data_IF_490649599738
#
_entry.id   IF_490649599738
#
_cell.length_a   1.000
_cell.length_b   1.000
_cell.length_c   1.000
_cell.angle_alpha   90.00
_cell.angle_beta   90.00
_cell.angle_gamma   90.00
#
_symmetry.space_group_name_H-M   'P 1'
#
loop_
_entity.id
_entity.type
_entity.pdbx_description
1 polymer ?
#
# COMPACT_ATOMS: atom_id res chain seq x y z
N UNK A 1 6.26 36.08 4.32
CA UNK A 1 5.68 34.95 5.10
C UNK A 1 4.67 34.12 4.26
N UNK A 2 3.64 34.51 3.45
CA UNK A 2 2.95 33.67 3.24
C UNK A 2 3.45 33.10 1.48
N UNK A 3 4.18 33.22 1.30
CA UNK A 3 5.10 32.77 0.22
C UNK A 3 5.74 31.43 0.56
N UNK A 4 6.36 31.93 1.73
CA UNK A 4 7.26 30.70 2.52
C UNK A 4 6.42 29.65 3.27
N UNK A 5 5.29 29.75 3.55
CA UNK A 5 4.41 29.04 4.07
C UNK A 5 3.86 27.72 3.01
N UNK A 6 3.30 28.81 1.51
CA UNK A 6 3.19 28.04 0.97
C UNK A 6 4.03 26.98 0.12
N UNK A 7 5.72 27.27 -0.09
CA UNK A 7 6.53 26.50 -0.44
C UNK A 7 6.45 25.05 0.87
N UNK A 8 6.61 25.51 2.07
CA UNK A 8 5.95 24.52 3.15
C UNK A 8 5.36 23.68 2.87
N UNK A 9 3.67 23.81 2.56
CA UNK A 9 2.98 23.24 2.24
C UNK A 9 3.15 22.24 1.19
N UNK A 10 3.49 23.04 0.10
CA UNK A 10 3.85 22.32 -1.08
C UNK A 10 5.09 21.18 -0.65
N UNK A 11 5.76 21.07 -0.23
CA UNK A 11 6.52 20.11 -0.09
C UNK A 11 6.58 19.40 1.19
N UNK A 12 5.47 19.28 1.88
CA UNK A 12 4.50 18.96 2.65
C UNK A 12 3.82 17.73 2.02
N UNK A 13 3.19 18.35 1.23
CA UNK A 13 1.87 17.52 0.29
C UNK A 13 2.74 17.03 -0.64
N UNK A 14 4.11 17.46 -1.04
CA UNK A 14 4.99 16.29 -1.54
C UNK A 14 5.06 14.68 -0.99
N UNK A 15 5.84 14.96 0.60
CA UNK A 15 6.22 13.81 0.92
C UNK A 15 4.60 12.77 1.43
N UNK A 16 3.76 13.92 1.87
CA UNK A 16 2.48 12.85 1.88
C UNK A 16 1.94 11.87 0.78
N UNK A 17 2.08 12.66 -0.14
CA UNK A 17 1.80 11.90 -1.68
C UNK A 17 2.36 10.82 -2.15
N UNK A 18 3.73 11.14 -1.31
CA UNK A 18 4.65 9.58 -2.17
C UNK A 18 4.40 8.60 -1.03
N UNK A 19 4.22 9.00 0.86
CA UNK A 19 3.99 7.81 1.47
C UNK A 19 2.51 6.94 0.86
N UNK A 20 1.71 7.87 0.76
CA UNK A 20 -0.07 7.53 0.24
C UNK A 20 0.23 6.38 -1.11
N UNK A 21 1.29 7.14 -1.49
CA UNK A 21 1.37 5.73 -3.35
C UNK A 21 1.99 4.81 -2.66
N UNK A 22 2.89 4.98 -1.93
CA UNK A 22 3.97 3.82 -1.28
C UNK A 22 3.05 2.54 -0.63
N UNK A 23 2.17 3.25 0.33
CA UNK A 23 1.46 2.72 1.15
C UNK A 23 0.20 1.70 0.34
N UNK A 24 -0.40 2.43 -0.89
CA UNK A 24 -1.19 1.96 -1.65
C UNK A 24 -0.15 0.75 -2.74
N UNK A 25 0.60 1.04 -3.06
CA UNK A 25 1.23 -0.07 -3.83
C UNK A 25 1.72 -1.26 -2.74
N UNK A 26 1.91 -0.86 -1.55
CA UNK A 26 2.13 -2.24 -0.56
C UNK A 26 1.00 -2.69 0.05
N UNK A 27 -0.24 -2.02 -0.06
CA UNK A 27 -1.02 -2.56 0.16
C UNK A 27 -1.82 -3.89 -0.76
N UNK A 28 -1.48 -3.37 -2.08
CA UNK A 28 -1.49 -4.08 -3.54
C UNK A 28 -0.45 -5.48 -3.36
N UNK A 29 0.59 -5.20 -2.92
CA UNK A 29 1.31 -6.20 -3.05
C UNK A 29 1.54 -7.31 -2.02
N UNK A 30 0.83 -6.77 -0.99
CA UNK A 30 -0.10 -7.72 0.16
C UNK A 30 -1.09 -8.69 -0.18
N UNK A 31 -2.09 -7.99 -1.28
CA UNK A 31 -3.18 -8.66 -1.48
C UNK A 31 -2.48 -9.51 -2.75
N UNK A 32 -1.89 -9.57 -3.95
CA UNK A 32 -1.48 -10.16 -4.43
C UNK A 32 -0.60 -11.76 -3.67
N UNK A 33 0.51 -11.35 -2.62
CA UNK A 33 1.25 -12.27 -1.68
C UNK A 33 -0.28 -13.34 -1.01
N UNK A 34 -1.49 -12.46 -0.35
CA UNK A 34 -2.54 -13.47 -0.06
C UNK A 34 -3.10 -14.10 -1.01
N UNK A 35 -3.25 -13.88 -2.02
CA UNK A 35 -3.78 -14.70 -3.03
C UNK A 35 -2.63 -15.75 -3.74
N UNK A 36 -1.32 -15.58 -3.79
CA UNK A 36 -0.50 -16.64 -4.29
C UNK A 36 -0.75 -17.34 -2.84
N UNK A 37 -0.47 -17.23 -1.57
CA UNK A 37 -0.51 -18.72 -0.87
C UNK A 37 -1.79 -19.30 -1.22
N UNK A 38 -3.15 -18.46 -1.14
CA UNK A 38 -4.53 -19.47 -1.18
C UNK A 38 -4.20 -20.21 -2.70
N UNK A 39 -3.80 -19.98 -3.64
CA UNK A 39 -3.45 -21.18 -4.60
C UNK A 39 -2.52 -21.97 -4.14
N UNK A 40 -1.54 -21.78 -3.77
CA UNK A 40 -1.00 -22.89 -2.93
C UNK A 40 -1.63 -23.74 -2.40
N UNK A 41 -2.55 -23.23 -1.65
CA UNK A 41 -3.56 -24.16 -0.48
C UNK A 41 -4.37 -24.76 -1.63
N UNK A 42 -4.78 -24.90 -2.73
CA UNK A 42 -5.52 -25.49 -3.92
C UNK A 42 -4.76 -26.47 -4.33
N UNK A 43 -3.37 -26.64 -4.80
CA UNK A 43 -2.72 -27.15 -5.71
C UNK A 43 -2.46 -28.47 -5.50
N UNK A 44 -2.71 -29.62 -4.30
CA UNK A 44 -2.43 -30.51 -3.89
C UNK A 44 -3.57 -31.61 -4.15
N UNK A 45 -3.74 -32.77 -4.09
CA UNK A 45 -4.83 -33.31 -4.24
C UNK A 45 -4.75 -34.21 -2.95
N UNK A 46 -5.84 -33.76 -2.45
CA UNK A 46 -6.02 -34.08 -0.57
C UNK A 46 -5.78 -35.19 -0.36
N UNK A 47 -5.05 -36.15 -0.83
CA UNK A 47 -5.42 -37.70 -0.71
C UNK A 47 -4.91 -37.79 1.22
N UNK A 48 -3.73 -37.45 1.81
CA UNK A 48 -2.78 -37.28 3.04
C UNK A 48 -3.42 -36.52 3.98
N UNK A 49 -3.66 -36.74 5.00
CA UNK A 49 -4.11 -36.10 6.40
C UNK A 49 -2.97 -34.81 6.32
N UNK A 50 -1.49 -35.26 6.09
CA UNK A 50 -0.94 -34.39 6.18
C UNK A 50 -0.39 -33.10 5.35
N UNK A 51 -1.08 -33.31 3.71
CA UNK A 51 -1.01 -32.59 2.50
C UNK A 51 -2.37 -31.71 3.16
N UNK A 52 -3.02 -32.13 3.75
CA UNK A 52 -4.56 -31.21 4.20
C UNK A 52 -4.13 -30.35 5.11
N UNK A 53 -2.90 -30.40 6.33
CA UNK A 53 -2.86 -29.59 7.25
C UNK A 53 -1.66 -28.43 6.39
N UNK A 54 -0.62 -29.11 5.61
CA UNK A 54 0.01 -28.11 4.85
C UNK A 54 -0.88 -26.73 3.87
N UNK A 55 -2.16 -27.45 3.29
CA UNK A 55 -3.10 -27.06 2.72
C UNK A 55 -3.93 -25.68 3.83
N UNK A 56 -3.95 -25.89 5.15
CA UNK A 56 -5.12 -25.18 5.67
C UNK A 56 -4.03 -24.15 6.27
N UNK A 57 -2.65 -24.38 6.83
CA UNK A 57 -1.85 -23.61 6.66
C UNK A 57 -1.41 -22.62 5.95
N UNK A 58 -1.69 -22.73 4.56
CA UNK A 58 -0.98 -21.44 3.50
C UNK A 58 -2.60 -20.32 3.22
N UNK A 59 -3.82 -21.43 3.35
CA UNK A 59 -4.64 -20.40 3.66
C UNK A 59 -4.81 -19.71 5.31
N UNK A 60 -4.59 -20.16 5.98
CA UNK A 60 -4.33 -19.40 7.25
C UNK A 60 -3.67 -17.88 7.31
N UNK A 61 -2.10 -18.21 7.20
CA UNK A 61 -1.69 -16.68 6.28
C UNK A 61 -1.78 -16.24 4.80
N UNK A 62 -2.61 -16.69 4.15
CA UNK A 62 -3.55 -15.81 3.21
C UNK A 62 -4.71 -14.88 3.80
N UNK A 63 -5.23 -15.73 4.66
CA UNK A 63 -6.22 -14.63 5.74
C UNK A 63 -5.66 -13.66 6.59
N UNK A 64 -4.87 -14.02 7.08
CA UNK A 64 -3.73 -12.41 8.63
C UNK A 64 -3.46 -11.55 7.37
N UNK A 65 -2.86 -12.19 6.52
CA UNK A 65 -2.18 -11.24 5.65
C UNK A 65 -3.20 -9.74 4.81
N UNK A 66 -4.51 -10.55 4.66
CA UNK A 66 -5.50 -9.94 4.14
C UNK A 66 -6.43 -9.39 5.16
N UNK A 67 -6.37 -9.67 6.34
CA UNK A 67 -6.61 -8.83 7.20
C UNK A 67 -5.75 -7.83 7.66
N UNK A 68 -5.04 -8.19 7.84
CA UNK A 68 -3.54 -6.76 8.04
C UNK A 68 -3.83 -5.75 6.92
N UNK A 69 -3.52 -6.62 5.67
CA UNK A 69 -3.75 -5.76 4.61
C UNK A 69 -5.03 -4.34 4.43
N UNK A 70 -6.03 -4.73 5.17
CA UNK A 70 -7.12 -4.03 5.07
C UNK A 70 -7.53 -3.14 5.98
N UNK A 71 -6.70 -3.43 7.36
CA UNK A 71 -6.42 -2.05 8.54
C UNK A 71 -5.45 -1.28 7.85
N UNK A 72 -4.39 -1.21 6.88
CA UNK A 72 -3.61 -0.80 6.40
C UNK A 72 -4.19 0.32 5.87
N UNK A 73 -4.87 -0.93 4.51
CA UNK A 73 -5.41 0.18 3.80
C UNK A 73 -6.67 1.42 4.28
N UNK A 74 -7.29 1.50 5.35
CA UNK A 74 -7.87 2.03 6.28
C UNK A 74 -7.82 3.18 6.42
N UNK A 75 -5.98 2.86 7.12
CA UNK A 75 -5.29 4.02 7.56
C UNK A 75 -4.45 5.37 6.69
N UNK A 76 -4.26 4.31 5.07
CA UNK A 76 -3.56 4.73 4.02
C UNK A 76 -4.75 6.07 3.07
N UNK A 77 -6.44 5.23 3.73
CA UNK A 77 -7.52 6.26 3.50
C UNK A 77 -7.92 7.46 4.16
N UNK A 78 -7.61 7.22 5.73
CA UNK A 78 -7.45 8.20 6.60
C UNK A 78 -6.22 9.23 6.45
N UNK A 79 -5.12 9.01 5.67
CA UNK A 79 -4.39 9.66 5.53
C UNK A 79 -4.38 10.24 4.58
N UNK A 80 -4.88 10.05 3.45
CA UNK A 80 -5.80 10.94 2.31
C UNK A 80 -6.74 11.84 2.70
N UNK A 81 -7.44 11.58 3.43
CA UNK A 81 -8.44 12.21 3.82
C UNK A 81 -8.05 13.61 4.68
N UNK A 82 -6.97 13.14 5.82
CA UNK A 82 -6.80 13.86 6.61
C UNK A 82 -5.36 14.86 6.71
N UNK A 83 -4.96 14.33 5.54
CA UNK A 83 -3.51 15.08 5.27
C UNK A 83 -3.37 15.48 3.88
N UNK A 84 -4.02 14.62 2.86
CA UNK A 84 -3.87 14.95 1.35
C UNK A 84 -4.72 15.81 0.97
N UNK A 85 -5.83 15.85 1.22
CA UNK A 85 -7.31 16.58 0.92
C UNK A 85 -6.87 18.16 1.48
N UNK A 86 -7.01 18.07 2.98
CA UNK A 86 -6.76 19.41 3.34
C UNK A 86 -5.41 20.68 2.88
N UNK A 87 -4.24 19.60 2.55
CA UNK A 87 -3.47 20.40 2.05
C UNK A 87 -3.62 20.56 0.70
N UNK A 88 -4.66 19.93 -0.09
CA UNK A 88 -4.70 20.01 -1.67
C UNK A 88 -5.56 21.66 -1.77
N UNK A 89 -6.49 21.86 -1.00
CA UNK A 89 -7.25 22.77 -0.59
C UNK A 89 -6.96 23.75 0.08
N UNK A 90 -6.03 24.38 0.67
CA UNK A 90 -5.30 25.28 1.11
C UNK A 90 -4.37 25.58 -0.40
N UNK A 91 -3.77 24.71 -0.88
CA UNK A 91 -2.74 24.81 -1.51
C UNK A 91 -3.26 25.58 -3.30
N UNK A 92 -4.64 24.89 -3.59
CA UNK A 92 -5.00 25.11 -4.26
C UNK A 92 -6.42 26.31 -5.10
N UNK A 93 -6.91 26.38 -3.39
CA UNK A 93 -8.03 27.01 -3.35
C UNK A 93 -7.52 28.37 -2.77
N UNK A 94 -6.97 28.09 -1.25
CA UNK A 94 -7.06 29.61 -0.60
C UNK A 94 -6.02 30.03 -1.11
N UNK A 95 -4.62 29.53 -0.81
CA UNK A 95 -3.41 30.14 -1.17
C UNK A 95 -3.28 30.86 -3.11
N UNK A 96 -3.68 30.35 -3.63
CA UNK A 96 -4.00 30.28 -5.32
C UNK A 96 -4.88 32.08 -5.62
N UNK A 97 -6.00 31.40 -4.35
CA UNK A 97 -7.08 32.59 -4.66
C UNK A 97 -6.41 34.54 -3.90
N UNK A 98 -5.30 33.92 -3.49
CA UNK A 98 -5.38 35.40 -2.32
C UNK A 98 -4.48 36.11 -3.33
N UNK A 99 -3.35 35.12 -3.83
CA UNK A 99 -2.27 36.18 -5.18
C UNK A 99 -3.12 36.84 -6.08
N UNK A 100 -4.01 36.55 -6.53
CA UNK A 100 -4.92 36.69 -8.08
C UNK A 100 -5.86 37.89 -7.74
N UNK A 101 -6.81 37.10 -6.61
CA UNK A 101 -8.64 37.85 -6.92
C UNK A 101 -8.87 38.61 -5.58
N UNK A 102 -7.44 38.59 -4.75
CA UNK A 102 -7.52 39.21 -3.54
C UNK A 102 -6.53 40.65 -2.88
N UNK A 103 -5.15 40.11 -3.55
CA UNK A 103 -3.93 41.02 -3.81
C UNK A 103 -4.27 41.65 -5.03
N UNK A 104 -4.65 41.84 -6.28
CA UNK A 104 -4.60 42.26 -7.03
C UNK A 104 -5.62 43.80 -6.85
N UNK A 105 -7.66 43.24 -6.71
CA UNK A 105 -7.81 44.57 -6.10
C UNK A 105 -7.49 45.32 -5.30
N UNK A 106 -6.97 44.86 -4.62
CA UNK A 106 -6.22 45.45 -2.86
C UNK A 106 -5.26 46.45 -3.25
N UNK A 107 -4.17 46.34 -4.68
CA UNK A 107 -2.62 46.61 -4.79
C UNK A 107 -3.31 48.03 -5.60
N UNK A 108 -4.44 47.43 -6.50
CA UNK A 108 -4.97 48.63 -7.49
C UNK A 108 -5.73 49.67 -6.61
N UNK A 109 -6.80 49.77 -5.63
CA UNK A 109 -7.36 50.38 -4.93
C UNK A 109 -6.45 51.32 -3.85
N UNK A 110 -5.34 50.88 -3.16
CA UNK A 110 -4.50 51.08 -2.56
C UNK A 110 -3.81 52.06 -3.80
N UNK A 111 -3.40 51.93 -5.00
CA UNK A 111 -2.46 52.99 -5.87
C UNK A 111 -3.66 53.87 -6.54
N UNK A 112 -4.91 53.63 -6.26
CA UNK A 112 -6.14 54.59 -6.57
C UNK A 112 -6.14 55.84 -5.53
N UNK A 113 -5.66 55.24 -4.43
CA UNK A 113 -6.24 56.26 -3.11
C UNK A 113 -4.80 57.02 -3.17
N UNK A 114 -3.77 56.78 -3.48
CA UNK A 114 -2.15 57.38 -3.63
C UNK A 114 -2.46 58.50 -4.40
N UNK A 115 -2.84 57.79 -5.78
CA UNK A 115 -2.93 58.53 -7.05
C UNK A 115 -4.14 59.88 -6.38
N UNK A 116 -5.26 59.97 -6.19
CA UNK A 116 -6.45 60.70 -6.01
C UNK A 116 -5.82 61.54 -4.78
N UNK A 117 -5.25 61.79 -3.74
CA UNK A 117 -3.99 62.29 -2.84
C UNK A 117 -3.13 63.10 -3.09
N UNK A 118 -2.77 62.89 -4.50
CA UNK A 118 -1.63 63.47 -5.04
C UNK A 118 -2.36 64.59 -6.13
N UNK A 119 -3.47 63.98 -6.35
CA UNK A 119 -3.87 64.84 -7.14
C UNK A 119 -4.54 66.38 -6.72
N UNK A 120 -5.35 65.49 -5.54
CA UNK A 120 -6.05 67.08 -4.95
C UNK A 120 -4.94 67.88 -4.14
N UNK A 121 -3.84 67.38 -3.62
CA UNK A 121 -2.87 67.74 -2.71
C UNK A 121 -1.91 68.83 -3.82
N UNK A 122 -2.30 68.47 -5.18
CA UNK A 122 -1.61 69.29 -5.97
C UNK A 122 -2.76 70.17 -6.73
N UNK A 123 -3.85 70.04 -7.03
CA UNK A 123 -4.74 71.43 -7.23
C UNK A 123 -4.97 72.17 -5.99
N UNK A 124 -5.05 71.61 -4.41
CA UNK A 124 -5.15 72.78 -3.66
C UNK A 124 -3.85 73.53 -3.31
N UNK A 125 -2.55 73.23 -3.57
CA UNK A 125 -1.02 73.81 -3.95
C UNK A 125 -1.59 74.93 -5.05
N UNK A 126 -1.64 74.50 -5.75
CA UNK A 126 -2.06 75.27 -7.14
C UNK A 126 -2.95 76.46 -6.87
N UNK A 127 -4.12 76.25 -6.27
CA UNK A 127 -5.60 76.60 -6.16
C UNK A 127 -4.56 78.18 -5.22
N UNK A 128 -4.30 77.34 -4.10
CA UNK A 128 -3.60 78.05 -3.06
C UNK A 128 -2.70 79.65 -4.00
N UNK A 129 -1.63 79.29 -4.65
CA UNK A 129 -0.70 80.02 -5.35
C UNK A 129 -1.64 81.03 -6.41
N UNK A 130 -2.72 80.44 -7.14
CA UNK A 130 -3.26 81.37 -7.99
C UNK A 130 -3.82 82.95 -6.87
N UNK A 131 -4.35 82.07 -5.54
CA UNK A 131 -5.17 83.04 -4.72
C UNK A 131 -4.00 84.07 -4.14
N UNK A 132 -2.82 84.00 -4.34
CA UNK A 132 -1.36 84.87 -4.15
C UNK A 132 -0.90 84.40 -2.56
N UNK A 133 -1.42 83.06 -2.58
CA UNK A 133 -0.64 82.42 -0.92
C UNK A 133 0.25 81.37 -1.10
N UNK A 134 1.25 81.24 -0.53
CA UNK A 134 2.19 80.25 -0.67
C UNK A 134 1.84 79.37 0.61
N UNK A 135 1.12 78.20 -0.22
CA UNK A 135 0.55 77.18 1.22
C UNK A 135 1.77 75.98 0.79
N UNK A 136 2.79 75.76 1.90
CA UNK A 136 3.58 74.54 2.00
C UNK A 136 2.73 72.95 2.23
N UNK A 137 1.74 73.33 3.21
CA UNK A 137 0.71 71.94 3.49
C UNK A 137 -0.49 72.31 3.22
N UNK A 138 -1.21 71.12 2.37
CA UNK A 138 -2.92 71.34 2.55
C UNK A 138 -3.22 70.20 3.98
N UNK A 139 -4.39 71.16 4.16
CA UNK A 139 -4.92 70.90 5.66
C UNK A 139 -5.53 69.57 5.36
N UNK A 140 -6.02 68.60 6.58
CA UNK A 140 -6.38 67.43 5.88
C UNK A 140 -7.54 67.19 6.22
N UNK A 141 -8.27 68.49 6.56
CA UNK A 141 -10.00 69.16 6.93
C UNK A 141 -10.30 69.06 5.41
N UNK A 142 -9.43 69.64 4.63
CA UNK A 142 -9.38 70.26 3.35
C UNK A 142 -9.68 69.28 2.19
N UNK A 143 -9.03 68.47 2.36
CA UNK A 143 -8.79 66.96 1.87
C UNK A 143 -9.91 65.81 1.65
N UNK A 144 -10.47 65.99 3.25
CA UNK A 144 -11.15 64.81 3.81
C UNK A 144 -12.44 64.35 3.13
N UNK A 145 -13.14 65.61 2.55
CA UNK A 145 -14.68 65.20 1.84
C UNK A 145 -14.14 64.24 0.06
N UNK A 146 -13.06 64.89 -0.05
CA UNK A 146 -12.72 64.29 -1.90
C UNK A 146 -12.24 63.43 -1.37
N UNK A 147 -11.73 62.88 -0.77
CA UNK A 147 -11.07 61.83 -0.69
C UNK A 147 -11.82 60.35 0.08
N UNK A 148 -13.14 60.62 0.68
CA UNK A 148 -13.88 59.94 1.41
C UNK A 148 -14.37 58.67 0.68
N UNK A 149 -14.10 58.74 -0.56
CA UNK A 149 -14.59 57.58 -1.33
C UNK A 149 -13.47 56.63 -1.63
N UNK A 150 -12.32 56.92 -1.84
CA UNK A 150 -11.32 56.40 -2.41
C UNK A 150 -10.75 55.67 -0.82
N UNK A 151 -10.73 56.30 0.31
CA UNK A 151 -10.51 56.10 1.44
C UNK A 151 -11.20 54.44 2.14
N UNK A 152 -12.89 55.15 1.69
CA UNK A 152 -13.65 53.73 2.05
C UNK A 152 -13.64 52.48 1.15
N UNK A 153 -13.22 52.74 0.06
CA UNK A 153 -12.94 51.56 -0.89
C UNK A 153 -11.41 50.69 -0.44
N UNK A 154 -10.50 51.75 -0.20
CA UNK A 154 -9.35 51.32 -0.10
C UNK A 154 -9.26 49.85 1.52
N UNK A 155 -10.40 50.78 2.94
CA UNK A 155 -10.21 50.14 3.76
C UNK A 155 -11.30 48.99 3.84
N UNK A 156 -12.48 49.03 2.79
CA UNK A 156 -12.90 47.71 2.48
C UNK A 156 -12.12 46.72 1.98
N UNK A 157 -11.16 46.93 0.67
CA UNK A 157 -10.64 46.06 0.25
C UNK A 157 -9.56 45.95 1.03
N UNK A 158 -8.79 46.31 2.25
CA UNK A 158 -8.14 46.10 3.15
C UNK A 158 -8.89 44.56 3.84
N UNK A 159 -9.82 45.30 4.36
CA UNK A 159 -10.36 44.16 5.62
C UNK A 159 -10.72 43.18 4.91
N UNK A 160 -11.26 42.75 3.22
CA UNK A 160 -11.30 41.20 2.76
C UNK A 160 -10.07 40.49 2.55
N UNK A 161 -9.09 42.05 2.23
CA UNK A 161 -7.78 41.32 2.07
C UNK A 161 -7.45 40.40 3.81
N UNK A 162 -7.53 41.18 4.58
CA UNK A 162 -7.15 40.68 5.89
C UNK A 162 -8.10 39.62 6.82
N UNK A 163 -9.33 39.78 6.09
CA UNK A 163 -10.16 38.59 6.49
C UNK A 163 -9.76 37.01 5.57
N UNK A 164 -9.57 37.46 4.84
CA UNK A 164 -9.24 36.09 3.98
C UNK A 164 -7.16 35.48 4.33
N UNK A 165 -6.57 36.60 4.59
CA UNK A 165 -5.27 36.22 5.50
C UNK A 165 -5.37 35.25 6.75
N UNK A 166 -6.63 35.92 7.37
CA UNK A 166 -6.86 35.07 8.79
C UNK A 166 -7.44 34.37 8.64
N UNK A 167 -8.00 33.55 7.16
CA UNK A 167 -9.00 32.56 6.95
C UNK A 167 -7.96 31.73 7.14
N UNK A 168 -7.10 31.92 5.81
CA UNK A 168 -5.53 30.91 5.52
C UNK A 168 -4.91 30.93 6.85
N UNK A 169 -4.52 31.76 7.70
CA UNK A 169 -3.95 31.27 8.90
C UNK A 169 -4.74 30.96 9.63
N UNK A 170 -5.75 30.36 10.11
CA UNK A 170 -6.57 29.17 10.64
C UNK A 170 -6.75 28.09 10.44
N UNK A 171 -6.88 27.76 8.75
CA UNK A 171 -6.92 26.58 8.24
C UNK A 171 -5.79 25.99 7.72
N UNK A 172 -4.44 26.56 7.97
CA UNK A 172 -3.24 26.08 7.86
C UNK A 172 -2.46 25.80 9.09
N UNK A 173 -2.94 26.43 10.18
CA UNK A 173 -2.80 26.14 11.61
C UNK A 173 -3.63 25.34 12.55
N UNK A 174 -4.86 25.72 12.74
CA UNK A 174 -5.60 25.19 13.69
C UNK A 174 -6.19 24.34 13.10
N UNK A 175 -7.27 24.00 12.16
CA UNK A 175 -7.82 23.09 11.93
C UNK A 175 -7.05 22.14 10.84
N UNK A 176 -5.80 22.32 10.80
CA UNK A 176 -4.69 21.92 9.91
C UNK A 176 -4.30 20.40 11.11
N UNK A 177 -3.69 21.12 12.21
CA UNK A 177 -3.59 20.81 13.36
C UNK A 177 -4.44 19.70 14.07
N UNK A 178 -5.98 20.04 14.21
CA UNK A 178 -6.69 19.12 14.34
C UNK A 178 -6.97 18.11 13.38
N UNK A 179 -6.63 17.80 11.97
CA UNK A 179 -7.05 16.95 10.89
C UNK A 179 -5.52 16.03 11.20
N UNK A 180 -4.51 16.58 11.71
CA UNK A 180 -2.96 15.75 12.18
C UNK A 180 -3.32 14.77 13.37
N UNK A 181 -3.64 15.55 14.25
CA UNK A 181 -4.66 14.30 15.57
C UNK A 181 -5.09 13.82 15.00
N UNK A 182 -6.54 13.82 14.27
CA UNK A 182 -7.66 12.83 13.96
C UNK A 182 -6.94 11.51 12.72
N UNK A 183 -5.74 12.19 12.16
CA UNK A 183 -5.00 10.83 11.48
C UNK A 183 -3.82 10.24 12.61
N UNK A 184 -3.74 10.85 13.32
CA UNK A 184 -2.41 9.89 14.76
C UNK A 184 -3.66 9.30 15.54
N UNK A 185 -4.57 9.65 15.57
CA UNK A 185 -5.66 8.77 16.15
C UNK A 185 -6.01 7.60 15.43
N UNK A 186 -6.05 7.90 14.40
CA UNK A 186 -6.08 6.30 13.43
C UNK A 186 -4.80 5.61 13.38
N UNK A 187 -3.88 6.42 12.99
CA UNK A 187 -2.66 5.77 13.41
C UNK A 187 -2.27 4.81 14.36
N UNK A 188 -3.03 5.40 15.85
CA UNK A 188 -2.75 4.27 16.88
C UNK A 188 -3.41 3.22 16.66
N UNK A 189 -4.82 3.89 16.23
CA UNK A 189 -5.58 2.54 16.24
C UNK A 189 -5.23 1.18 15.50
N UNK A 190 -4.91 1.69 14.19
CA UNK A 190 -4.10 0.63 13.42
C UNK A 190 -3.06 0.08 14.39
N UNK A 191 -2.21 0.67 14.73
CA UNK A 191 -1.17 -0.55 15.43
C UNK A 191 -1.83 -0.98 16.35
N UNK A 192 -2.90 -0.33 17.40
CA UNK A 192 -3.90 -1.36 18.60
C UNK A 192 -4.60 -2.62 17.88
N UNK A 193 -5.17 -2.59 16.61
CA UNK A 193 -6.13 -3.61 16.03
C UNK A 193 -4.99 -4.39 15.37
N UNK A 194 -3.94 -4.33 14.65
CA UNK A 194 -2.95 -4.94 14.10
C UNK A 194 -1.70 -5.51 15.03
N UNK A 195 -1.18 -5.50 16.39
CA UNK A 195 -0.99 -5.95 17.56
C UNK A 195 -1.70 -7.10 17.94
N UNK A 196 -3.32 -6.95 18.17
CA UNK A 196 -4.06 -7.76 18.46
C UNK A 196 -4.24 -8.82 17.17
N UNK A 197 -4.45 -9.00 15.81
CA UNK A 197 -4.05 -9.65 14.71
C UNK A 197 -3.03 -10.12 14.97
N UNK A 198 -1.62 -9.87 15.07
CA UNK A 198 -0.30 -10.49 15.64
C UNK A 198 -0.30 -11.25 16.23
N UNK A 199 -0.92 -11.08 17.42
CA UNK A 199 -0.83 -11.53 18.86
C UNK A 199 -1.45 -12.73 18.38
N UNK A 200 -2.57 -12.69 17.89
CA UNK A 200 -3.46 -14.14 17.92
C UNK A 200 -2.36 -15.28 16.89
N UNK A 201 -2.29 -14.48 15.22
CA UNK A 201 -2.06 -15.35 14.47
C UNK A 201 -0.50 -15.89 14.79
N UNK A 202 0.33 -15.06 15.88
CA UNK A 202 1.83 -15.43 16.65
C UNK A 202 1.94 -17.25 17.45
N UNK A 203 0.30 -16.95 17.89
CA UNK A 203 0.15 -18.39 18.71
C UNK A 203 0.43 -19.76 17.68
N UNK A 204 -0.15 -19.12 16.67
CA UNK A 204 -0.65 -20.24 15.57
C UNK A 204 0.94 -20.64 15.15
N UNK A 205 1.91 -19.45 14.83
CA UNK A 205 3.13 -19.34 14.15
C UNK A 205 3.83 -20.65 14.80
N UNK A 206 3.87 -20.63 15.79
CA UNK A 206 4.30 -21.54 17.00
C UNK A 206 3.95 -23.06 17.12
N UNK A 207 2.78 -23.03 17.11
CA UNK A 207 2.01 -24.53 16.66
C UNK A 207 2.52 -24.84 15.87
N UNK A 208 2.48 -24.36 14.51
CA UNK A 208 2.42 -24.68 12.84
C UNK A 208 3.95 -24.98 13.00
N UNK A 209 5.08 -24.42 13.57
CA UNK A 209 6.25 -24.17 13.21
C UNK A 209 6.83 -26.02 14.42
N UNK A 210 5.90 -26.82 15.01
CA UNK A 210 6.25 -27.98 15.69
C UNK A 210 5.72 -28.83 14.69
N UNK A 211 4.47 -28.47 14.07
CA UNK A 211 3.81 -29.38 13.06
C UNK A 211 4.35 -29.80 11.67
N UNK A 212 5.20 -28.88 11.12
CA UNK A 212 6.00 -28.45 10.17
C UNK A 212 7.44 -29.57 10.24
N UNK A 213 7.65 -29.39 11.08
CA UNK A 213 8.84 -30.10 12.16
C UNK A 213 8.27 -32.01 11.60
N UNK A 214 7.49 -32.17 12.65
CA UNK A 214 6.83 -33.31 12.34
C UNK A 214 6.77 -34.14 10.55
N UNK A 215 5.59 -33.30 10.28
CA UNK A 215 5.74 -33.86 8.65
C UNK A 215 6.54 -33.94 8.00
N UNK A 216 7.72 -32.66 8.01
CA UNK A 216 9.20 -33.07 7.45
C UNK A 216 10.46 -34.15 7.73
N UNK A 217 9.82 -34.94 9.50
CA UNK A 217 10.00 -35.97 9.91
C UNK A 217 9.67 -36.94 8.84
N UNK A 218 8.46 -37.50 9.06
CA UNK A 218 7.31 -38.32 7.93
C UNK A 218 8.07 -38.23 6.78
N UNK A 219 8.64 -37.16 6.13
CA UNK A 219 8.65 -37.04 4.84
C UNK A 219 10.05 -37.60 4.23
N UNK A 220 11.05 -37.20 5.32
CA UNK A 220 12.02 -38.12 5.47
C UNK A 220 12.35 -39.69 5.66
N UNK A 221 11.73 -39.84 6.62
CA UNK A 221 11.28 -41.36 6.24
C UNK A 221 10.56 -42.44 5.33
N UNK A 222 9.79 -41.80 5.01
CA UNK A 222 9.32 -42.06 3.95
C UNK A 222 9.95 -42.32 2.64
N UNK A 223 10.92 -41.14 2.34
CA UNK A 223 11.82 -41.49 1.65
C UNK A 223 12.85 -42.11 1.72
N UNK A 224 13.63 -42.01 3.08
CA UNK A 224 14.14 -43.48 3.58
C UNK A 224 14.08 -44.93 2.77
N UNK A 225 12.78 -44.94 3.16
CA UNK A 225 11.84 -46.41 2.79
C UNK A 225 11.78 -46.57 1.23
N UNK A 226 11.31 -45.82 0.68
CA UNK A 226 11.72 -45.71 -0.62
C UNK A 226 12.56 -45.92 -1.55
N UNK A 227 13.69 -45.10 -0.73
CA UNK A 227 15.67 -45.78 -1.74
C UNK A 227 15.50 -47.19 -1.21
N UNK A 228 15.41 -47.78 0.21
CA UNK A 228 15.34 -49.45 0.40
C UNK A 228 14.95 -50.34 -0.25
N UNK A 229 13.51 -49.67 -0.46
CA UNK A 229 12.56 -50.22 -1.59
C UNK A 229 13.13 -50.67 -3.24
N UNK A 230 13.62 -49.27 -3.58
CA UNK A 230 14.23 -48.92 -4.87
C UNK A 230 15.66 -49.69 -4.78
N UNK A 231 16.51 -49.96 -3.95
CA UNK A 231 17.81 -50.90 -3.64
C UNK A 231 17.48 -52.72 -3.39
N UNK A 232 16.18 -52.87 -3.17
CA UNK A 232 15.41 -54.35 -2.91
C UNK A 232 15.16 -54.90 -4.30
N UNK A 233 14.69 -53.72 -5.08
CA UNK A 233 13.80 -54.44 -6.76
C UNK A 233 15.24 -54.40 -7.09
N UNK A 234 16.25 -53.55 -7.40
CA UNK A 234 17.68 -53.25 -8.28
C UNK A 234 18.16 -54.58 -7.80
N UNK A 235 18.56 -54.93 -6.48
CA UNK A 235 19.31 -56.25 -6.38
C UNK A 235 18.14 -57.32 -6.83
N UNK A 236 16.67 -57.68 -6.80
CA UNK A 236 16.21 -58.75 -7.18
C UNK A 236 16.52 -58.67 -8.97
N UNK A 237 16.61 -57.78 -9.53
CA UNK A 237 16.29 -57.51 -11.12
C UNK A 237 17.96 -58.40 -11.75
N UNK A 238 19.37 -58.06 -10.56
CA UNK A 238 20.02 -58.34 -11.03
C UNK A 238 20.84 -59.70 -10.27
N UNK A 239 19.56 -60.39 -9.46
CA UNK A 239 19.90 -61.79 -9.84
C UNK A 239 19.38 -62.31 -10.20
N UNK A 240 17.67 -61.61 -10.90
CA UNK A 240 17.20 -62.73 -11.84
C UNK A 240 18.23 -62.82 -13.04
N UNK A 241 18.82 -61.30 -13.47
CA UNK A 241 19.54 -61.67 -15.15
C UNK A 241 20.57 -62.16 -14.87
N UNK A 242 20.94 -62.87 -13.87
CA UNK A 242 22.58 -63.41 -13.37
C UNK A 242 21.57 -64.78 -13.62
N UNK A 243 21.04 -65.49 -12.81
CA UNK A 243 20.35 -66.57 -13.15
C UNK A 243 19.93 -67.12 -14.25
N UNK A 244 19.34 -66.16 -15.61
CA UNK A 244 18.96 -66.15 -16.93
C UNK A 244 20.21 -66.57 -17.81
N UNK A 245 21.41 -66.04 -17.49
CA UNK A 245 22.70 -66.22 -17.94
C UNK A 245 23.47 -67.67 -17.76
N UNK A 246 23.24 -68.08 -16.11
CA UNK A 246 23.07 -69.12 -16.09
C UNK A 246 22.24 -70.43 -16.42
N UNK A 247 21.34 -70.07 -17.34
CA UNK A 247 20.36 -70.85 -17.76
C UNK A 247 20.29 -71.24 -19.17
N UNK A 248 21.32 -70.05 -19.11
CA UNK A 248 21.08 -70.48 -21.01
C UNK A 248 22.89 -71.02 -21.71
N UNK A 249 23.59 -70.72 -20.70
CA UNK A 249 24.70 -71.56 -20.98
C UNK A 249 24.90 -72.99 -20.32
N UNK A 250 23.69 -73.64 -19.70
CA UNK A 250 23.27 -75.10 -19.58
C UNK A 250 22.82 -75.54 -20.68
N UNK A 251 23.50 -76.48 -21.19
CA UNK A 251 22.72 -77.71 -22.09
C UNK A 251 20.94 -77.76 -22.71
N UNK A 252 21.30 -77.29 -23.95
CA UNK A 252 20.32 -78.02 -24.57
C UNK A 252 20.42 -79.20 -25.23
N UNK A 253 19.61 -80.11 -24.07
CA UNK A 253 19.27 -81.16 -23.83
C UNK A 253 18.02 -81.47 -23.49
N UNK A 254 17.68 -82.69 -23.95
CA UNK A 254 15.89 -82.53 -23.40
C UNK A 254 16.55 -83.28 -22.51
N UNK A 255 16.57 -83.05 -21.14
CA UNK A 255 15.98 -83.55 -19.65
C UNK A 255 14.47 -84.20 -20.13
N UNK A 256 14.89 -85.45 -19.55
CA UNK A 256 13.95 -86.18 -18.92
C UNK A 256 12.94 -86.68 -18.02
N UNK A 257 13.80 -85.64 -16.90
CA UNK A 257 13.12 -85.20 -15.92
C UNK A 257 12.21 -84.10 -16.10
N UNK A 258 10.74 -83.68 -15.18
CA UNK A 258 9.80 -83.38 -15.44
C UNK A 258 10.30 -81.95 -14.70
N UNK A 259 10.45 -80.75 -14.98
CA UNK A 259 11.04 -79.66 -15.05
C UNK A 259 9.68 -79.15 -13.65
N UNK A 260 11.05 -79.20 -12.54
CA UNK A 260 10.24 -79.01 -11.32
C UNK A 260 9.63 -77.61 -11.38
N UNK A 261 8.48 -77.41 -11.47
CA UNK A 261 7.76 -75.77 -10.97
C UNK A 261 8.63 -75.20 -9.82
N UNK A 262 8.99 -73.88 -9.60
CA UNK A 262 9.91 -73.47 -9.06
C UNK A 262 8.43 -73.15 -7.99
N UNK A 263 9.14 -73.84 -6.77
CA UNK A 263 8.52 -74.37 -5.16
C UNK A 263 8.24 -72.94 -4.58
N UNK A 264 8.81 -71.73 -4.75
CA UNK A 264 9.09 -70.22 -4.63
C UNK A 264 7.50 -69.79 -4.95
N UNK A 265 6.85 -70.48 -5.89
CA UNK A 265 5.72 -69.48 -6.59
C UNK A 265 4.09 -69.90 -6.02
N UNK A 266 4.27 -70.66 -5.18
CA UNK A 266 2.89 -71.28 -4.93
C UNK A 266 2.24 -72.21 -5.89
N UNK A 267 0.77 -72.12 -5.55
CA UNK A 267 -0.54 -72.83 -6.93
C UNK A 267 -0.89 -71.67 -7.54
N UNK A 268 -0.20 -70.62 -7.27
CA UNK A 268 -1.41 -69.45 -7.83
C UNK A 268 -0.80 -68.67 -8.92
N UNK A 269 -1.15 -68.40 -10.05
CA UNK A 269 0.15 -67.85 -11.42
C UNK A 269 -1.24 -67.26 -12.00
N UNK A 270 -0.77 -65.52 -11.83
CA UNK A 270 -1.40 -64.69 -12.73
C UNK A 270 0.07 -63.62 -13.73
N UNK A 271 -0.52 -63.32 -15.12
CA UNK A 271 0.02 -62.63 -15.81
C UNK A 271 -0.87 -62.58 -16.79
N UNK A 272 -0.23 -61.81 -18.13
CA UNK A 272 -0.67 -61.37 -19.57
C UNK A 272 -0.94 -62.65 -20.23
N UNK A 273 -1.33 -63.24 -20.94
CA UNK A 273 -1.74 -63.82 -21.44
C UNK A 273 -2.29 -64.09 -23.70
N UNK A 274 -1.54 -64.03 -24.43
CA UNK A 274 -1.89 -64.02 -25.92
C UNK A 274 -3.19 -64.73 -25.97
N UNK A 275 -4.92 -64.62 -26.09
CA UNK A 275 -5.14 -65.42 -26.60
C UNK A 275 -5.92 -65.33 -27.70
N UNK A 276 -5.69 -66.86 -28.39
CA UNK A 276 -5.50 -66.81 -29.78
C UNK A 276 -7.32 -66.75 -30.28
N UNK A 277 -7.74 -65.94 -30.68
CA UNK A 277 -8.85 -65.70 -31.25
C UNK A 277 -9.19 -66.66 -33.09
N UNK A 278 -10.10 -67.37 -32.99
CA UNK A 278 -10.40 -68.52 -34.29
C UNK A 278 -11.48 -67.61 -35.06
N UNK A 279 -10.68 -66.59 -35.62
CA UNK A 279 -11.98 -65.94 -37.11
C UNK A 279 -12.30 -67.33 -37.95
#
# INVERSE_FOLDING_TARGET
AMDKDREGLARMKKVVKNIHSSGQSYVTAEGDMSEALRRLGTYEPQSRPEDRALCEAFHKFAVVIREHSALLQQLITNQRNNLLHPLDSVLKGDLKGIKGDLKRPFDKVAKDYDAKFTKIEKEKKASAKEAGFIKNDVDPSEVAEEMSKERKMFQLHMCDYLIKVNEIKTKKGVEFLQKLVEYYHAYCKYFEEGMKTWAHFGSYVTELSEKLRDVRHQQEEERRQLLATRQLIRNSLSAEAKTELQGSAGTVGYSLHQQQGDKVHGTCKSGHLYKKSES
#
